data_IF_948447139904
#
_entry.id   IF_948447139904
#
_cell.length_a   1.000
_cell.length_b   1.000
_cell.length_c   1.000
_cell.angle_alpha   90.00
_cell.angle_beta   90.00
_cell.angle_gamma   90.00
#
_symmetry.space_group_name_H-M   'P 1'
#
loop_
_entity.id
_entity.type
_entity.pdbx_description
1 polymer ?
#
# COMPACT_ATOMS: atom_id res chain seq x y z
N UNK A 1 16.21 -9.18 13.60
CA UNK A 1 15.42 -8.01 14.11
C UNK A 1 15.08 -7.27 12.30
N UNK A 2 14.01 -7.49 12.57
CA UNK A 2 12.86 -6.86 11.26
C UNK A 2 12.71 -5.90 10.77
N UNK A 3 13.64 -5.86 9.20
CA UNK A 3 14.15 -4.69 8.63
C UNK A 3 12.46 -4.16 7.85
N UNK A 4 12.16 -3.06 8.19
CA UNK A 4 11.08 -2.32 7.49
C UNK A 4 11.38 -0.52 7.19
N UNK A 5 9.92 -0.19 6.34
CA UNK A 5 10.71 0.72 5.01
C UNK A 5 10.51 2.14 6.53
N UNK A 6 9.84 2.29 7.59
CA UNK A 6 10.12 3.44 8.53
C UNK A 6 11.11 3.52 9.38
N UNK A 7 12.27 2.19 9.35
CA UNK A 7 12.78 1.66 10.28
C UNK A 7 14.32 2.31 9.58
N UNK A 8 14.45 1.30 8.12
CA UNK A 8 15.35 2.01 6.90
C UNK A 8 15.34 3.65 6.94
N UNK A 9 14.44 4.53 6.50
CA UNK A 9 14.38 5.83 6.53
C UNK A 9 14.39 6.62 7.66
N UNK A 10 14.01 6.10 8.99
CA UNK A 10 14.82 6.72 10.35
C UNK A 10 16.47 6.96 10.25
N UNK A 11 16.58 5.32 10.30
CA UNK A 11 18.29 5.19 10.02
C UNK A 11 19.11 6.44 9.66
N UNK A 12 18.62 6.80 8.10
CA UNK A 12 18.66 8.03 7.21
C UNK A 12 18.27 9.19 7.57
N UNK A 13 18.04 9.19 8.91
CA UNK A 13 17.49 10.88 9.54
C UNK A 13 16.09 11.51 8.88
N UNK A 14 15.54 10.43 8.61
CA UNK A 14 14.03 10.74 8.10
C UNK A 14 13.10 10.84 9.42
N UNK A 15 12.27 12.31 9.74
CA UNK A 15 11.22 11.79 10.33
C UNK A 15 10.28 11.03 9.90
N UNK A 16 9.65 9.98 10.91
CA UNK A 16 8.70 8.85 10.59
C UNK A 16 7.31 9.16 10.94
N UNK A 17 5.97 9.42 10.14
CA UNK A 17 4.94 9.20 11.25
C UNK A 17 4.26 8.81 10.24
N UNK A 18 2.48 8.55 10.76
CA UNK A 18 1.75 7.28 10.59
C UNK A 18 0.29 8.52 11.04
N UNK A 19 -0.55 8.49 10.08
CA UNK A 19 -1.74 9.17 10.02
C UNK A 19 -3.25 7.89 9.68
N UNK A 20 -4.17 7.98 10.57
CA UNK A 20 -5.32 7.11 10.40
C UNK A 20 -6.43 8.00 10.99
N UNK A 21 -7.77 7.90 10.78
CA UNK A 21 -8.87 8.37 10.95
C UNK A 21 -9.74 7.37 12.22
N UNK A 22 -9.15 6.05 11.50
CA UNK A 22 -9.90 5.42 12.88
C UNK A 22 -9.11 4.65 14.13
N UNK A 23 -9.46 3.47 14.73
CA UNK A 23 -8.49 3.42 16.31
C UNK A 23 -7.79 2.34 15.76
N UNK A 24 -6.39 3.24 16.12
CA UNK A 24 -5.27 2.01 16.14
C UNK A 24 -5.02 0.95 17.37
N UNK A 25 -6.13 1.04 17.76
CA UNK A 25 -6.10 -0.23 18.78
C UNK A 25 -6.74 -1.65 18.36
N UNK A 26 -7.55 -1.39 17.57
CA UNK A 26 -7.72 -2.53 16.62
C UNK A 26 -7.06 -3.47 15.90
N UNK A 27 -7.22 -4.44 16.77
CA UNK A 27 -6.12 -5.73 16.00
C UNK A 27 -4.88 -5.18 16.31
N UNK A 28 -4.14 -4.48 17.61
CA UNK A 28 -2.92 -4.48 17.89
C UNK A 28 -2.05 -3.78 17.15
N UNK A 29 -2.68 -3.13 16.01
CA UNK A 29 -2.39 -1.85 14.68
C UNK A 29 -1.55 -1.23 15.42
N UNK A 30 -1.52 -0.20 16.36
CA UNK A 30 -0.61 0.72 17.06
C UNK A 30 0.74 -0.12 17.40
N UNK A 31 0.81 -1.00 18.10
CA UNK A 31 2.38 -1.37 18.70
C UNK A 31 3.07 -1.99 17.00
N UNK A 32 2.34 -2.72 16.22
CA UNK A 32 2.83 -3.18 14.76
C UNK A 32 3.29 -2.01 14.16
N UNK A 33 2.70 -0.95 14.66
CA UNK A 33 3.35 0.28 13.08
C UNK A 33 4.29 0.96 14.43
N UNK A 34 4.26 1.21 15.66
CA UNK A 34 5.50 1.20 16.15
C UNK A 34 6.90 0.42 15.99
N UNK A 35 6.64 -1.05 16.15
CA UNK A 35 7.66 -1.85 16.20
C UNK A 35 7.97 -1.71 14.47
N UNK A 36 7.24 -1.22 13.45
CA UNK A 36 7.72 -0.88 12.03
C UNK A 36 8.94 0.38 12.17
N UNK A 37 9.09 1.03 13.15
CA UNK A 37 9.61 2.08 13.12
C UNK A 37 9.26 3.66 13.08
N UNK A 38 8.21 3.75 12.93
CA UNK A 38 7.29 5.18 13.05
C UNK A 38 7.82 5.94 14.72
N UNK A 39 8.45 6.72 14.17
CA UNK A 39 8.62 7.73 15.55
C UNK A 39 7.03 8.45 16.10
N UNK A 40 5.90 8.89 15.38
CA UNK A 40 4.57 9.22 15.42
C UNK A 40 3.13 8.75 15.26
N UNK A 41 2.52 8.24 15.46
CA UNK A 41 1.06 7.69 15.15
C UNK A 41 0.33 8.81 15.90
N UNK A 42 -0.45 9.18 14.60
CA UNK A 42 -1.43 10.15 15.00
C UNK A 42 -2.44 9.61 14.01
N UNK A 43 -3.68 9.64 15.10
CA UNK A 43 -4.74 8.54 15.26
C UNK A 43 -6.28 9.11 15.43
N UNK A 44 -7.52 8.48 15.45
CA UNK A 44 -8.67 9.08 15.98
C UNK A 44 -8.78 9.52 17.21
N UNK A 45 -8.40 8.89 18.44
CA UNK A 45 -7.73 9.30 20.02
C UNK A 45 -6.99 10.77 20.33
N UNK A 46 -6.70 11.37 18.61
CA UNK A 46 -5.24 12.49 18.71
C UNK A 46 -6.20 13.41 18.10
N UNK A 47 -7.61 13.15 17.07
CA UNK A 47 -7.75 13.95 16.49
C UNK A 47 -9.18 14.33 17.23
N UNK A 48 -9.67 15.97 17.08
CA UNK A 48 -10.55 16.73 17.06
C UNK A 48 -11.21 17.55 16.38
N UNK A 49 -12.33 16.83 15.52
CA UNK A 49 -13.05 17.32 14.42
C UNK A 49 -14.19 17.79 14.59
N UNK A 50 -14.73 18.65 14.56
CA UNK A 50 -16.25 18.66 14.41
C UNK A 50 -16.72 18.15 13.20
N UNK A 51 -16.83 17.06 13.48
CA UNK A 51 -17.43 16.23 12.34
C UNK A 51 -17.77 14.98 12.53
N UNK A 52 -18.54 14.04 11.87
CA UNK A 52 -19.35 13.04 12.05
C UNK A 52 -18.33 11.60 12.06
N UNK A 53 -18.46 10.82 13.02
CA UNK A 53 -17.73 9.36 13.37
C UNK A 53 -18.28 8.47 12.08
N UNK A 54 -17.93 7.81 11.65
CA UNK A 54 -18.23 6.53 11.53
C UNK A 54 -18.20 5.46 12.56
N UNK A 55 -18.66 4.22 12.56
CA UNK A 55 -18.07 2.68 13.21
C UNK A 55 -16.63 2.73 13.02
N UNK A 56 -16.19 3.42 12.68
CA UNK A 56 -14.29 2.70 11.68
C UNK A 56 -13.56 3.76 12.35
N UNK A 57 -14.58 5.57 12.84
CA UNK A 57 -13.85 6.90 12.63
C UNK A 57 -14.23 7.59 11.74
N UNK A 58 -13.07 8.34 11.28
CA UNK A 58 -12.99 10.14 10.87
C UNK A 58 -13.20 9.61 9.34
N UNK A 59 -13.90 10.80 8.12
CA UNK A 59 -13.77 10.07 6.96
C UNK A 59 -12.40 10.90 6.52
N UNK A 60 -12.49 10.13 5.54
CA UNK A 60 -11.13 10.95 4.69
C UNK A 60 -10.72 12.48 4.76
N UNK A 61 -11.85 13.23 4.74
CA UNK A 61 -11.89 14.65 4.14
C UNK A 61 -10.89 15.28 4.97
N UNK A 62 -11.54 15.20 6.26
CA UNK A 62 -10.95 15.84 7.70
C UNK A 62 -10.21 15.16 8.08
N UNK A 63 -9.47 14.17 7.45
CA UNK A 63 -8.66 13.28 7.98
C UNK A 63 -6.87 13.63 6.93
N UNK A 64 -7.49 13.63 6.18
CA UNK A 64 -6.38 14.01 5.16
C UNK A 64 -6.00 15.65 4.62
N UNK A 65 -7.48 16.44 4.73
CA UNK A 65 -7.18 17.65 5.67
C UNK A 65 -5.32 18.03 6.44
N UNK A 66 -5.90 17.61 7.22
CA UNK A 66 -5.50 17.03 8.65
C UNK A 66 -3.76 16.46 8.49
N UNK A 67 -3.81 15.58 7.57
CA UNK A 67 -2.44 14.97 6.75
C UNK A 67 -1.52 16.15 6.02
N UNK A 68 -2.81 16.92 5.52
CA UNK A 68 -1.49 18.00 4.78
C UNK A 68 -1.06 18.62 5.08
N UNK A 69 -1.81 19.47 6.38
CA UNK A 69 -1.50 20.73 7.27
C UNK A 69 0.15 19.79 7.91
N UNK A 70 0.20 18.53 7.86
CA UNK A 70 1.43 18.07 8.57
C UNK A 70 2.63 17.45 7.98
N UNK A 71 2.04 17.33 6.57
CA UNK A 71 3.26 17.28 5.36
C UNK A 71 3.69 18.96 5.25
N UNK A 72 2.54 19.39 5.28
CA UNK A 72 3.29 21.01 5.11
C UNK A 72 4.38 21.58 5.97
N UNK A 73 4.11 21.14 7.24
CA UNK A 73 4.71 21.61 8.96
C UNK A 73 5.83 20.42 8.85
N UNK A 74 5.95 19.52 8.32
CA UNK A 74 7.23 18.76 8.12
C UNK A 74 8.06 18.86 7.18
N UNK A 75 7.99 19.61 5.79
CA UNK A 75 8.69 20.17 5.08
C UNK A 75 9.01 21.28 5.66
N UNK A 76 8.29 22.37 6.46
CA UNK A 76 8.88 23.48 7.08
C UNK A 76 10.21 23.46 8.13
N UNK A 77 10.02 22.59 8.19
CA UNK A 77 11.26 21.83 9.27
C UNK A 77 12.60 21.49 8.58
N UNK A 78 12.85 21.56 7.36
CA UNK A 78 14.39 21.49 6.49
C UNK A 78 14.49 20.29 6.72
N UNK A 79 14.48 19.25 7.65
CA UNK A 79 14.77 17.93 7.45
C UNK A 79 13.49 16.89 6.53
N UNK A 80 14.14 16.30 6.41
CA UNK A 80 13.85 14.47 5.48
C UNK A 80 12.73 14.02 6.19
N UNK A 81 11.67 13.59 5.77
CA UNK A 81 10.06 12.98 6.68
C UNK A 81 9.59 11.72 5.86
N UNK A 82 9.33 11.02 5.81
CA UNK A 82 8.40 9.98 5.90
C UNK A 82 7.14 9.91 6.68
N UNK A 83 6.40 10.55 5.66
CA UNK A 83 4.77 10.76 6.44
C UNK A 83 3.66 9.52 5.44
N UNK A 84 2.90 8.08 6.40
CA UNK A 84 2.26 7.31 5.87
C UNK A 84 1.02 7.36 6.10
N UNK A 85 0.21 7.36 5.35
CA UNK A 85 -1.48 7.70 5.97
C UNK A 85 -2.44 6.21 5.25
N UNK A 86 -3.07 5.56 6.64
CA UNK A 86 -4.22 4.76 5.70
C UNK A 86 -5.66 5.68 5.61
N UNK A 87 -6.41 5.53 4.26
CA UNK A 87 -7.47 6.28 4.06
C UNK A 87 -8.19 4.83 4.87
N UNK A 88 -9.83 5.54 4.85
CA UNK A 88 -10.90 4.85 5.74
C UNK A 88 -12.15 4.87 5.15
N UNK A 89 -12.47 5.79 4.44
CA UNK A 89 -14.12 5.93 3.67
C UNK A 89 -14.25 4.84 2.64
N UNK A 90 -13.20 4.51 1.97
CA UNK A 90 -13.06 3.52 1.06
C UNK A 90 -13.56 2.18 1.42
N UNK A 91 -13.92 1.94 3.18
CA UNK A 91 -14.19 0.30 3.78
C UNK A 91 -15.88 0.28 3.61
N UNK A 92 -15.88 -0.64 3.48
CA UNK A 92 -17.97 -0.68 3.94
C UNK A 92 -18.11 -0.07 4.98
N UNK A 93 -19.28 0.66 5.66
CA UNK A 93 -20.48 0.19 4.78
C UNK A 93 -20.53 1.43 3.48
N UNK A 94 -19.26 1.82 3.29
CA UNK A 94 -19.10 3.17 2.19
C UNK A 94 -20.14 3.95 2.33
N UNK A 95 -20.18 4.62 3.29
CA UNK A 95 -21.08 5.56 4.05
C UNK A 95 -21.02 6.96 3.84
N UNK A 96 -20.64 7.36 2.56
CA UNK A 96 -19.98 9.10 2.78
C UNK A 96 -20.82 9.90 1.78
N UNK A 97 -20.75 11.09 2.27
CA UNK A 97 -21.33 12.21 1.66
C UNK A 97 -21.50 12.39 -0.05
N UNK A 98 -21.16 11.71 -0.20
CA UNK A 98 -20.60 11.67 -1.97
C UNK A 98 -21.86 10.51 -2.89
N UNK A 99 -22.58 11.01 -3.73
CA UNK A 99 -23.59 10.30 -4.52
C UNK A 99 -23.54 10.69 -6.04
N UNK A 100 -22.89 10.46 -6.13
CA UNK A 100 -21.67 10.20 -8.16
C UNK A 100 -22.69 8.98 -8.84
N UNK A 101 -22.57 7.67 -8.34
CA UNK A 101 -22.72 6.47 -8.54
C UNK A 101 -24.17 6.15 -7.80
N UNK A 102 -24.69 4.98 -8.58
CA UNK A 102 -25.63 3.65 -7.87
C UNK A 102 -25.59 3.00 -7.13
N UNK A 103 -23.99 2.63 -7.02
CA UNK A 103 -23.36 1.92 -6.51
C UNK A 103 -22.49 2.81 -5.11
N UNK A 104 -22.76 2.24 -3.72
CA UNK A 104 -22.21 2.88 -2.78
C UNK A 104 -20.51 2.70 -3.04
N UNK A 105 -20.22 1.77 -3.33
CA UNK A 105 -18.98 1.04 -2.80
C UNK A 105 -18.15 2.38 -4.09
N UNK A 106 -18.58 2.29 -5.28
CA UNK A 106 -17.95 3.79 -6.01
C UNK A 106 -18.18 4.78 -5.54
N UNK A 107 -19.18 5.38 -5.19
CA UNK A 107 -19.31 6.25 -4.37
C UNK A 107 -18.12 7.02 -3.33
N UNK A 108 -18.15 5.68 -2.72
CA UNK A 108 -16.76 5.92 -1.55
C UNK A 108 -15.11 6.12 -2.01
N UNK A 109 -15.40 4.99 -3.31
CA UNK A 109 -13.73 5.11 -4.14
C UNK A 109 -13.31 6.41 -4.63
N UNK A 110 -15.01 7.29 -5.61
CA UNK A 110 -14.51 8.61 -5.67
C UNK A 110 -14.97 9.85 -4.94
N UNK A 111 -15.28 9.41 -3.49
CA UNK A 111 -14.76 10.13 -2.66
C UNK A 111 -13.29 10.56 -1.79
N UNK A 112 -12.44 9.35 -1.59
CA UNK A 112 -11.29 8.89 -1.32
C UNK A 112 -10.59 9.54 -2.34
N UNK A 113 -11.14 9.45 -3.30
CA UNK A 113 -10.27 9.86 -5.02
C UNK A 113 -10.19 11.67 -5.04
N UNK A 114 -11.43 11.89 -4.63
CA UNK A 114 -11.55 13.47 -4.50
C UNK A 114 -10.59 14.34 -3.54
N UNK A 115 -10.79 13.29 -1.83
CA UNK A 115 -9.94 13.78 -1.16
C UNK A 115 -8.34 13.63 -1.33
N UNK A 116 -8.03 12.90 -2.24
CA UNK A 116 -6.57 12.92 -2.46
C UNK A 116 -6.04 13.68 -3.09
N UNK A 117 -7.46 13.94 -4.39
CA UNK A 117 -7.08 14.97 -5.70
C UNK A 117 -6.87 16.20 -4.65
N UNK A 118 -7.49 17.16 -3.90
CA UNK A 118 -7.57 18.03 -3.16
C UNK A 118 -5.91 17.86 -2.27
N UNK A 119 -5.57 17.62 -1.76
CA UNK A 119 -3.94 16.80 -1.04
C UNK A 119 -3.51 17.05 -1.69
N UNK A 120 -3.25 16.72 -3.12
CA UNK A 120 -2.24 16.94 -4.50
C UNK A 120 -2.52 17.98 -4.99
N UNK A 121 -3.31 18.87 -4.90
CA UNK A 121 -3.75 20.21 -5.27
C UNK A 121 -3.36 21.15 -4.46
N UNK A 122 -3.03 21.28 -3.12
CA UNK A 122 -2.45 21.82 -1.99
C UNK A 122 -0.97 21.79 -1.50
N UNK A 123 -0.71 20.62 -2.06
CA UNK A 123 0.68 20.22 -1.84
C UNK A 123 1.66 21.17 -3.59
N UNK A 124 1.13 20.76 -4.09
CA UNK A 124 1.08 21.39 -5.60
C UNK A 124 1.95 22.90 -5.39
N UNK A 125 0.99 23.39 -5.16
CA UNK A 125 1.08 25.08 -5.16
C UNK A 125 1.88 25.19 -3.72
N UNK A 126 3.11 24.67 -3.22
CA UNK A 126 4.17 24.94 -2.51
C UNK A 126 5.04 24.64 -2.84
N UNK A 127 6.45 25.05 -2.30
CA UNK A 127 7.94 24.74 -2.76
C UNK A 127 7.79 22.93 -2.32
N UNK A 128 7.28 22.50 -1.41
CA UNK A 128 7.54 21.26 -1.27
C UNK A 128 7.32 20.94 -2.08
N UNK A 129 6.51 20.44 -3.02
CA UNK A 129 5.76 19.51 -4.18
C UNK A 129 7.84 19.28 -5.03
N UNK A 130 8.27 20.31 -5.88
CA UNK A 130 9.41 19.94 -6.12
C UNK A 130 10.56 18.48 -5.56
N UNK A 131 10.42 18.67 -4.63
CA UNK A 131 11.34 17.39 -4.07
C UNK A 131 10.14 16.00 -3.05
N UNK A 132 9.02 16.38 -2.93
CA UNK A 132 7.99 15.43 -2.46
C UNK A 132 7.72 14.48 -3.69
N UNK A 133 7.97 12.86 -3.19
CA UNK A 133 7.70 11.79 -3.52
C UNK A 133 6.30 11.43 -3.05
N UNK A 134 4.87 11.67 -3.73
CA UNK A 134 3.47 11.03 -2.78
C UNK A 134 3.39 9.56 -3.71
N UNK A 135 3.30 8.38 -2.80
CA UNK A 135 3.13 7.10 -3.41
C UNK A 135 1.71 6.90 -2.67
N UNK A 136 0.37 6.55 -3.64
CA UNK A 136 -0.49 6.04 -3.88
C UNK A 136 -0.74 4.36 -3.91
N UNK A 137 -0.84 3.45 -3.05
CA UNK A 137 -1.11 2.16 -3.46
C UNK A 137 -2.17 1.86 -2.63
N UNK A 138 -3.32 0.62 -2.90
CA UNK A 138 -4.14 0.21 -2.21
C UNK A 138 -3.50 -0.76 -1.55
N UNK A 139 -4.44 -1.56 -0.39
CA UNK A 139 -3.79 -1.90 0.74
C UNK A 139 -4.06 -4.02 0.22
N UNK A 140 -5.26 -3.62 -0.45
CA UNK A 140 -5.54 -5.02 -1.28
C UNK A 140 -6.62 -4.68 -2.03
N UNK A 141 -7.09 -4.67 -3.39
CA UNK A 141 -7.91 -4.93 -4.40
C UNK A 141 -9.65 -5.19 -3.38
N UNK A 142 -10.84 -4.60 -4.58
CA UNK A 142 -12.18 -4.96 -4.00
C UNK A 142 -12.41 -6.18 -4.97
N UNK A 143 -13.41 -7.02 -4.94
CA UNK A 143 -14.49 -7.78 -5.98
C UNK A 143 -15.25 -7.12 -6.71
N UNK A 144 -14.47 -6.23 -7.49
CA UNK A 144 -15.39 -5.75 -8.71
C UNK A 144 -14.75 -5.89 -10.03
N UNK A 145 -15.82 -6.19 -11.08
CA UNK A 145 -17.46 -6.37 -10.72
C UNK A 145 -17.85 -7.44 -9.63
N UNK A 146 -18.51 -7.11 -8.88
CA UNK A 146 -19.10 -8.16 -8.00
C UNK A 146 -18.98 -9.81 -8.94
N UNK A 147 -19.07 -11.18 -7.89
CA UNK A 147 -19.08 -12.48 -8.49
C UNK A 147 -17.75 -12.75 -8.65
N UNK A 148 -15.72 -11.67 -8.54
CA UNK A 148 -15.43 -12.65 -8.71
C UNK A 148 -14.87 -13.26 -8.09
N UNK A 149 -14.73 -14.10 -8.18
CA UNK A 149 -14.04 -15.55 -7.21
C UNK A 149 -12.84 -14.82 -6.80
N UNK A 150 -12.55 -15.44 -5.11
CA UNK A 150 -11.15 -15.67 -4.69
C UNK A 150 -9.79 -15.48 -4.99
N UNK A 151 -9.65 -16.60 -6.07
CA UNK A 151 -8.88 -17.20 -7.02
C UNK A 151 -8.34 -16.65 -7.80
N UNK A 152 -9.29 -15.82 -8.77
CA UNK A 152 -9.41 -14.81 -9.44
C UNK A 152 -8.06 -13.91 -9.63
N UNK A 153 -6.99 -13.87 -10.53
CA UNK A 153 -5.76 -12.83 -10.50
C UNK A 153 -6.86 -11.08 -10.55
N UNK A 154 -7.46 -11.27 -11.38
CA UNK A 154 -8.10 -9.64 -10.99
C UNK A 154 -8.71 -8.94 -9.73
N UNK A 155 -9.05 -10.04 -8.91
CA UNK A 155 -9.50 -9.99 -7.62
C UNK A 155 -7.91 -9.21 -6.73
N UNK A 156 -6.59 -9.62 -6.97
CA UNK A 156 -5.85 -9.36 -6.28
C UNK A 156 -4.70 -8.36 -7.07
N UNK A 157 -5.49 -7.41 -8.30
CA UNK A 157 -4.79 -6.74 -8.95
C UNK A 157 -5.15 -5.43 -8.49
N UNK A 158 -3.95 -4.63 -7.71
CA UNK A 158 -4.26 -3.00 -7.16
C UNK A 158 -2.98 -2.20 -7.96
N UNK A 159 -3.64 -0.82 -7.98
CA UNK A 159 -3.18 -0.14 -8.81
C UNK A 159 -1.76 0.67 -7.62
N UNK A 160 -0.23 1.36 -8.45
CA UNK A 160 0.38 2.16 -7.52
C UNK A 160 0.63 3.13 -8.29
N UNK A 161 0.48 4.09 -7.81
CA UNK A 161 0.99 5.57 -8.68
C UNK A 161 2.32 6.50 -7.45
N UNK A 162 2.80 7.04 -8.59
CA UNK A 162 3.78 7.96 -8.23
C UNK A 162 3.70 9.08 -9.08
N UNK A 163 3.89 10.02 -8.05
CA UNK A 163 3.24 11.11 -7.74
C UNK A 163 4.44 12.53 -7.39
N UNK A 164 4.57 13.65 -7.83
CA UNK A 164 5.28 14.62 -7.06
C UNK A 164 6.57 15.19 -8.21
N UNK A 165 6.84 16.26 -7.43
CA UNK A 165 7.99 16.57 -8.30
C UNK A 165 9.48 15.97 -8.41
N UNK A 166 9.44 15.01 -7.07
CA UNK A 166 10.37 13.90 -7.50
C UNK A 166 10.29 13.10 -8.67
N UNK A 167 9.43 13.07 -8.97
CA UNK A 167 9.35 12.10 -10.51
C UNK A 167 9.59 12.71 -11.57
N UNK A 168 11.15 12.53 -12.19
CA UNK A 168 11.03 13.40 -13.00
C UNK A 168 10.96 12.98 -14.52
N UNK A 169 9.95 11.93 -14.76
CA UNK A 169 9.62 11.49 -15.85
C UNK A 169 8.73 10.99 -15.62
N UNK A 170 7.24 10.81 -16.42
CA UNK A 170 6.10 10.08 -16.53
C UNK A 170 6.64 8.25 -16.85
N UNK A 171 6.09 7.71 -16.62
CA UNK A 171 6.16 6.39 -17.22
C UNK A 171 5.36 5.69 -16.63
N UNK A 172 4.85 4.31 -17.40
CA UNK A 172 3.96 3.77 -17.11
C UNK A 172 4.52 2.32 -17.32
N UNK A 173 4.83 1.87 -16.18
CA UNK A 173 5.52 0.46 -15.42
C UNK A 173 4.45 -0.67 -15.69
N UNK A 174 5.28 -1.53 -16.73
CA UNK A 174 4.44 -2.44 -16.65
C UNK A 174 5.16 -3.72 -16.03
N UNK A 175 6.07 -3.87 -15.64
CA UNK A 175 6.86 -4.77 -14.39
C UNK A 175 5.62 -5.76 -13.66
N UNK A 176 5.70 -6.87 -13.95
CA UNK A 176 5.13 -7.79 -12.62
C UNK A 176 5.71 -7.58 -11.57
N UNK A 177 5.01 -7.48 -10.58
CA UNK A 177 5.12 -7.00 -8.91
C UNK A 177 4.23 -7.79 -7.83
N UNK A 178 4.45 -7.43 -6.86
CA UNK A 178 3.86 -7.68 -5.48
C UNK A 178 3.58 -6.53 -5.07
N UNK A 179 2.58 -6.03 -4.28
CA UNK A 179 2.83 -4.79 -2.97
C UNK A 179 4.11 -4.92 -2.35
N UNK A 180 4.58 -6.17 -1.63
CA UNK A 180 5.67 -6.07 -1.41
C UNK A 180 6.60 -5.58 -1.97
N UNK A 181 6.66 -5.46 -3.00
CA UNK A 181 8.54 -5.00 -3.99
C UNK A 181 7.95 -3.57 -3.83
N UNK A 182 7.23 -2.96 -3.29
CA UNK A 182 7.38 -1.59 -3.28
C UNK A 182 8.56 -1.25 -2.17
N UNK A 183 9.04 -2.05 -1.19
CA UNK A 183 9.56 -1.58 -0.38
C UNK A 183 11.05 -1.54 -0.58
N UNK A 184 11.68 -2.55 -1.97
CA UNK A 184 12.91 -2.48 -1.94
C UNK A 184 12.94 -1.63 -3.01
N UNK A 185 11.83 -0.93 -3.70
CA UNK A 185 12.03 0.10 -5.07
C UNK A 185 12.52 1.15 -5.17
N UNK A 186 11.25 1.34 -3.16
CA UNK A 186 11.62 2.80 -2.94
C UNK A 186 12.63 3.11 -2.72
N UNK A 187 13.34 2.42 -1.54
CA UNK A 187 14.40 2.42 -0.69
C UNK A 187 15.84 1.95 -2.11
N UNK A 188 15.64 1.49 -3.37
CA UNK A 188 16.68 1.37 -4.28
C UNK A 188 16.90 3.11 -4.64
N UNK A 189 15.74 3.67 -5.64
CA UNK A 189 15.22 4.67 -5.85
C UNK A 189 15.94 6.22 -4.76
N UNK A 190 15.97 6.25 -3.47
CA UNK A 190 16.43 6.62 -2.84
C UNK A 190 18.08 6.66 -2.42
N UNK A 191 18.18 5.34 -2.91
CA UNK A 191 19.80 5.07 -2.53
C UNK A 191 19.99 4.49 -1.35
N UNK A 192 19.20 3.71 -0.71
CA UNK A 192 19.30 3.22 0.59
C UNK A 192 19.34 1.93 0.18
N UNK A 193 20.37 1.03 1.09
CA UNK A 193 20.42 -0.48 1.20
C UNK A 193 18.89 -0.90 1.81
N UNK A 194 18.49 -2.09 0.95
CA UNK A 194 17.78 -2.79 0.88
C UNK A 194 17.53 -4.23 1.02
N UNK A 195 18.58 -4.91 0.66
CA UNK A 195 19.48 -6.35 0.83
C UNK A 195 18.86 -7.15 1.50
N UNK A 196 18.12 -6.81 3.11
CA UNK A 196 17.33 -7.56 3.93
C UNK A 196 15.99 -7.46 3.70
N UNK A 197 15.48 -7.39 2.98
CA UNK A 197 13.98 -6.94 2.50
C UNK A 197 13.78 -8.60 2.04
N UNK A 198 13.60 -10.07 2.57
CA UNK A 198 13.58 -10.82 2.14
C UNK A 198 12.26 -11.04 0.85
N UNK A 199 11.38 -10.52 1.28
CA UNK A 199 10.18 -10.93 -0.08
C UNK A 199 9.74 -9.67 -0.70
N UNK A 200 10.67 -8.39 -0.65
CA UNK A 200 10.86 -7.14 -2.06
C UNK A 200 12.06 -7.11 -2.90
N UNK A 201 11.62 -7.12 -4.34
CA UNK A 201 12.58 -6.78 -5.08
C UNK A 201 12.49 -5.17 -5.56
N UNK A 202 13.36 -4.68 -6.41
CA UNK A 202 13.49 -3.82 -6.63
C UNK A 202 12.72 -3.90 -8.43
N UNK A 203 11.55 -3.46 -8.84
CA UNK A 203 10.85 -3.62 -9.97
C UNK A 203 11.75 -3.29 -11.02
N UNK A 204 12.99 -2.38 -10.85
CA UNK A 204 13.92 -1.18 -11.97
C UNK A 204 14.29 -2.39 -11.93
N UNK A 205 15.27 -3.04 -11.11
CA UNK A 205 16.42 -4.07 -11.16
C UNK A 205 16.18 -5.01 -12.68
N UNK A 206 16.52 -5.00 -13.96
CA UNK A 206 16.42 -5.87 -14.70
C UNK A 206 16.67 -7.28 -14.46
N UNK A 207 17.71 -7.11 -13.56
CA UNK A 207 18.44 -8.63 -12.72
C UNK A 207 17.39 -9.25 -12.31
N UNK A 208 16.83 -9.53 -11.35
CA UNK A 208 15.74 -9.52 -10.67
C UNK A 208 14.24 -10.16 -11.16
N UNK A 209 13.67 -11.68 -10.60
CA UNK A 209 12.27 -12.07 -11.57
C UNK A 209 11.44 -11.36 -11.35
N UNK A 210 11.06 -10.87 -12.36
CA UNK A 210 9.37 -10.22 -12.77
C UNK A 210 8.40 -11.23 -12.22
N UNK A 211 7.52 -11.05 -11.44
CA UNK A 211 6.50 -11.83 -11.25
C UNK A 211 5.53 -10.97 -9.86
N UNK A 212 3.86 -11.19 -9.91
CA UNK A 212 3.27 -11.20 -9.11
C UNK A 212 3.27 -12.21 -8.17
N UNK A 213 3.09 -12.03 -7.11
CA UNK A 213 2.63 -13.09 -6.05
C UNK A 213 1.46 -12.71 -5.40
N UNK A 214 0.67 -13.41 -5.23
CA UNK A 214 -0.57 -13.19 -3.53
C UNK A 214 -1.25 -14.42 -3.26
N UNK A 215 -1.75 -14.59 -2.27
CA UNK A 215 -2.32 -15.71 -1.52
C UNK A 215 -3.76 -15.34 -1.56
N UNK A 216 -4.39 -16.53 -1.54
CA UNK A 216 -6.03 -16.76 -0.90
C UNK A 216 -5.77 -17.62 0.21
N UNK A 217 -7.19 -17.51 0.64
CA UNK A 217 -7.89 -18.64 1.15
C UNK A 217 -7.62 -20.02 0.67
N UNK A 218 -6.70 -21.33 1.32
CA UNK A 218 -6.10 -22.34 0.92
C UNK A 218 -5.53 -22.33 -0.72
N UNK A 219 -4.96 -21.35 -1.61
CA UNK A 219 -4.26 -20.94 -1.95
C UNK A 219 -3.11 -19.81 -2.22
N UNK A 220 -2.64 -19.90 -3.67
CA UNK A 220 -2.03 -18.72 -3.85
C UNK A 220 -1.83 -18.91 -5.36
N UNK A 221 -1.24 -17.21 -5.73
CA UNK A 221 -1.25 -17.33 -7.74
C UNK A 221 -0.20 -16.72 -7.78
N UNK A 222 0.49 -16.88 -9.04
CA UNK A 222 1.53 -16.44 -9.56
C UNK A 222 1.13 -15.71 -10.93
N UNK A 223 1.98 -14.10 -11.18
CA UNK A 223 1.78 -14.04 -12.42
C UNK A 223 2.71 -13.33 -13.48
N UNK A 224 3.33 -13.38 -14.31
CA UNK A 224 4.34 -12.93 -14.80
C UNK A 224 3.83 -12.70 -16.69
N UNK A 225 4.36 -12.60 -17.39
CA UNK A 225 4.69 -12.20 -19.12
C UNK A 225 4.30 -13.81 -19.84
N UNK A 226 4.82 -14.86 -19.26
CA UNK A 226 4.14 -15.81 -19.31
C UNK A 226 2.48 -16.73 -19.07
N UNK A 227 2.10 -16.03 -18.25
CA UNK A 227 0.60 -15.76 -18.13
C UNK A 227 0.20 -15.54 -16.44
N UNK A 228 -0.68 -16.68 -16.05
CA UNK A 228 -0.80 -17.18 -14.47
C UNK A 228 -1.28 -18.24 -14.37
N UNK A 229 -0.67 -18.79 -13.23
CA UNK A 229 -0.48 -20.14 -12.45
C UNK A 229 -1.38 -19.40 -10.93
N UNK A 230 -2.60 -20.40 -10.98
CA UNK A 230 -3.32 -20.60 -9.52
C UNK A 230 -3.02 -21.73 -9.04
N UNK A 231 -2.51 -22.16 -7.71
CA UNK A 231 -2.42 -23.14 -7.69
C UNK A 231 -3.22 -23.02 -6.02
N UNK A 232 -4.23 -24.32 -5.94
CA UNK A 232 -5.25 -24.48 -5.14
C UNK A 232 -4.46 -25.77 -3.85
N UNK A 233 -4.09 -25.53 -2.64
CA UNK A 233 -3.22 -26.31 -1.52
C UNK A 233 -4.23 -27.15 -1.33
N UNK A 234 -5.80 -26.89 -1.29
CA UNK A 234 -7.07 -28.02 -0.40
C UNK A 234 -6.89 -29.37 -1.50
N UNK A 235 -6.91 -29.18 -2.98
CA UNK A 235 -7.08 -29.95 -3.97
C UNK A 235 -5.48 -30.64 -4.28
N UNK A 236 -4.70 -29.74 -4.34
CA UNK A 236 -3.24 -29.97 -4.29
C UNK A 236 -3.07 -29.49 -5.93
N UNK A 237 -3.95 -29.02 -6.83
CA UNK A 237 -3.99 -28.81 -8.30
C UNK A 237 -3.66 -27.35 -8.56
N UNK A 238 -3.13 -27.00 -9.79
CA UNK A 238 -3.23 -25.87 -10.52
C UNK A 238 -4.90 -25.80 -11.42
N UNK A 239 -5.11 -24.97 -10.69
CA UNK A 239 -6.88 -24.66 -11.32
C UNK A 239 -6.93 -23.58 -12.35
N UNK A 240 -5.97 -22.36 -12.84
CA UNK A 240 -5.42 -21.51 -14.26
C UNK A 240 -5.17 -22.42 -15.35
N UNK A 241 -5.81 -22.03 -16.38
CA UNK A 241 -5.60 -22.60 -17.81
C UNK A 241 -4.26 -22.49 -18.23
N UNK A 242 -3.62 -21.20 -17.97
CA UNK A 242 -2.33 -20.87 -18.78
C UNK A 242 -0.91 -20.42 -17.73
N UNK A 243 -1.12 -21.87 -16.84
CA UNK A 243 0.08 -22.02 -16.28
C UNK A 243 1.43 -22.82 -16.62
N UNK A 244 2.40 -22.42 -15.71
CA UNK A 244 3.97 -22.82 -16.10
C UNK A 244 4.74 -23.61 -14.98
N UNK A 245 5.11 -24.55 -15.56
CA UNK A 245 5.97 -25.32 -14.21
C UNK A 245 6.97 -24.44 -13.83
N UNK A 246 7.66 -23.42 -14.15
CA UNK A 246 8.47 -22.11 -13.50
C UNK A 246 7.32 -21.34 -12.56
N UNK A 247 6.50 -20.63 -12.53
CA UNK A 247 5.41 -20.70 -12.21
C UNK A 247 4.83 -21.09 -10.79
N UNK A 248 4.75 -22.26 -10.99
CA UNK A 248 3.78 -23.05 -9.30
C UNK A 248 5.31 -23.37 -8.46
N UNK A 249 6.87 -23.44 -9.04
CA UNK A 249 7.87 -23.90 -8.40
C UNK A 249 8.00 -22.50 -7.70
N UNK A 250 7.57 -21.35 -8.32
CA UNK A 250 8.41 -20.22 -7.65
C UNK A 250 7.00 -19.57 -6.86
N UNK A 251 6.24 -19.83 -6.83
CA UNK A 251 4.97 -19.56 -5.90
C UNK A 251 4.83 -20.84 -4.77
N UNK A 252 5.20 -21.75 -4.88
CA UNK A 252 5.67 -23.17 -3.69
C UNK A 252 6.50 -22.18 -3.13
N UNK A 253 7.88 -22.03 -4.00
CA UNK A 253 8.93 -21.20 -3.06
C UNK A 253 8.63 -20.35 -2.23
N UNK A 254 7.82 -19.12 -2.83
CA UNK A 254 7.42 -18.33 -2.24
C UNK A 254 6.44 -18.84 -0.93
N UNK A 255 5.56 -19.47 -0.90
CA UNK A 255 4.87 -20.18 -0.07
C UNK A 255 5.76 -20.27 1.11
N UNK A 256 6.30 -21.67 0.90
CA UNK A 256 7.62 -22.35 1.91
C UNK A 256 8.14 -21.24 2.32
N UNK A 257 8.68 -20.06 2.00
CA UNK A 257 9.83 -18.85 2.77
C UNK A 257 8.95 -18.15 3.59
N UNK A 258 7.45 -17.69 3.41
CA UNK A 258 6.68 -17.42 4.25
C UNK A 258 6.16 -18.14 5.11
N UNK A 259 6.02 -19.18 5.04
CA UNK A 259 5.67 -20.48 6.38
C UNK A 259 6.91 -20.46 7.29
N UNK A 260 8.42 -20.50 6.77
CA UNK A 260 9.64 -20.58 7.18
C UNK A 260 9.55 -18.52 8.41
N UNK A 261 9.35 -18.15 7.38
CA UNK A 261 9.74 -16.81 8.01
C UNK A 261 8.77 -16.80 9.15
N UNK A 262 7.67 -17.18 9.33
CA UNK A 262 6.42 -17.06 10.35
C UNK A 262 7.27 -17.73 11.16
N UNK A 263 7.31 -18.79 11.25
CA UNK A 263 8.05 -19.81 12.09
C UNK A 263 8.88 -19.47 13.29
N UNK A 264 9.98 -18.80 12.73
CA UNK A 264 11.15 -17.52 12.89
C UNK A 264 10.57 -16.48 13.72
N UNK A 265 9.13 -16.52 14.02
CA UNK A 265 9.01 -15.00 14.77
C UNK A 265 8.89 -15.10 16.28
#
# INVERSE_FOLDING_TARGET
MRIRIARSLRREGYATSFYYGGDLNFTNTASYLYGTGFDRLTWQKDLHFDAPTSKWGYADDVVIDAFTDHVLAEAASQRPFFAAMLTLSSHEPFDVPFAKFDDPMLNAMAFTDACLGRFVERVRQTPVWDDLLVILIADHAYPYPYGIANSDALRHRIPMLWLGGAVRRPAVVETYGSQSDLAATLLAQLGIAHGDFLFSRDLFDPARPKFGYWCFNNGFGVADAGGTTIFDCTSARVISPDSTAAQLRDGKAMLQTTYKAIREL
#
